data_IF_524524887269
#
_entry.id   IF_524524887269
#
_cell.length_a   1.000
_cell.length_b   1.000
_cell.length_c   1.000
_cell.angle_alpha   90.00
_cell.angle_beta   90.00
_cell.angle_gamma   90.00
#
_symmetry.space_group_name_H-M   'P 1'
#
loop_
_entity.id
_entity.type
_entity.pdbx_description
1 polymer ?
#
# COMPACT_ATOMS: atom_id res chain seq x y z
N UNK A 1 -27.83 29.53 28.51
CA UNK A 1 -27.35 29.68 27.43
C UNK A 1 -25.60 29.53 27.18
N UNK A 2 -24.55 28.91 28.05
CA UNK A 2 -23.37 29.11 27.99
C UNK A 2 -22.70 27.50 27.70
N UNK A 3 -23.67 26.63 28.38
CA UNK A 3 -23.77 24.88 28.08
C UNK A 3 -23.76 24.65 26.72
N UNK A 4 -24.26 24.65 25.83
CA UNK A 4 -24.21 24.58 24.33
C UNK A 4 -23.32 24.80 23.50
N UNK A 5 -22.20 25.96 23.83
CA UNK A 5 -21.03 25.47 23.12
C UNK A 5 -19.77 24.71 23.37
N UNK A 6 -19.64 24.36 24.67
CA UNK A 6 -18.72 23.10 25.15
C UNK A 6 -18.60 21.60 23.86
N UNK A 7 -20.11 21.31 23.66
CA UNK A 7 -20.86 20.24 23.48
C UNK A 7 -20.12 19.99 21.65
N UNK A 8 -20.09 20.89 21.45
CA UNK A 8 -19.76 21.09 19.64
C UNK A 8 -18.30 21.23 19.03
N UNK A 9 -17.70 21.47 20.41
CA UNK A 9 -15.89 21.22 20.32
C UNK A 9 -15.74 19.66 20.48
N UNK A 10 -16.20 19.03 21.24
CA UNK A 10 -16.14 17.18 21.60
C UNK A 10 -16.31 16.87 20.66
N UNK A 11 -17.39 17.16 19.50
CA UNK A 11 -17.59 16.19 18.69
C UNK A 11 -16.51 16.14 17.71
N UNK A 12 -16.27 17.41 17.05
CA UNK A 12 -15.10 17.31 16.35
C UNK A 12 -13.57 16.41 16.57
N UNK A 13 -13.04 15.98 18.07
CA UNK A 13 -12.09 15.17 18.24
C UNK A 13 -11.77 13.92 18.51
N UNK A 14 -13.25 13.16 17.36
CA UNK A 14 -13.61 11.41 17.33
C UNK A 14 -13.22 11.32 16.00
N UNK A 15 -13.62 11.77 15.22
CA UNK A 15 -13.76 11.80 13.79
C UNK A 15 -12.11 11.00 13.04
N UNK A 16 -10.95 10.23 14.07
CA UNK A 16 -10.43 9.48 13.62
C UNK A 16 -10.45 8.10 12.52
N UNK A 17 -11.51 8.26 11.61
CA UNK A 17 -11.70 7.53 10.74
C UNK A 17 -10.41 6.80 10.13
N UNK A 18 -10.45 5.73 10.92
CA UNK A 18 -9.32 4.90 9.31
C UNK A 18 -9.39 5.40 7.98
N UNK A 19 -8.53 6.05 7.65
CA UNK A 19 -8.99 6.20 5.83
C UNK A 19 -7.62 4.78 5.52
N UNK A 20 -8.57 4.71 4.66
CA UNK A 20 -7.16 3.94 3.87
C UNK A 20 -6.44 4.31 2.99
N UNK A 21 -5.32 4.43 3.08
CA UNK A 21 -4.30 5.28 2.62
C UNK A 21 -3.60 4.16 1.21
N UNK A 22 -3.34 5.51 0.49
CA UNK A 22 -3.00 5.07 -0.70
C UNK A 22 -1.49 4.31 -0.66
N UNK A 23 -0.64 3.66 -0.93
CA UNK A 23 0.95 3.29 -0.49
C UNK A 23 1.16 2.80 -2.18
N UNK A 24 2.53 3.39 -2.30
CA UNK A 24 3.10 3.61 -3.59
C UNK A 24 4.44 2.22 -3.11
N UNK A 25 4.52 1.12 -3.68
CA UNK A 25 5.54 0.56 -3.74
C UNK A 25 6.67 0.50 -5.35
N UNK A 26 7.76 0.10 -5.03
CA UNK A 26 8.82 -0.19 -6.00
C UNK A 26 9.83 -1.20 -5.41
N UNK A 27 10.28 -1.87 -6.49
CA UNK A 27 11.21 -2.87 -6.54
C UNK A 27 12.13 -2.61 -7.36
N UNK A 28 13.29 -2.58 -7.16
CA UNK A 28 14.49 -2.57 -8.91
C UNK A 28 15.24 -3.80 -8.58
N UNK A 29 14.93 -4.85 -9.40
CA UNK A 29 15.77 -6.27 -9.13
C UNK A 29 17.37 -5.97 -9.78
N UNK A 30 18.06 -6.48 -8.98
CA UNK A 30 19.43 -5.98 -9.14
C UNK A 30 20.03 -6.94 -10.31
N UNK A 31 19.91 -7.93 -10.61
CA UNK A 31 20.29 -8.65 -11.50
C UNK A 31 19.91 -8.24 -13.50
N UNK A 32 18.94 -7.64 -13.20
CA UNK A 32 18.50 -7.02 -14.79
C UNK A 32 18.30 -5.58 -14.80
N UNK A 33 18.18 -4.92 -13.64
CA UNK A 33 17.58 -3.51 -13.89
C UNK A 33 16.17 -3.35 -13.91
N UNK A 34 15.48 -4.59 -14.13
CA UNK A 34 13.67 -4.40 -14.12
C UNK A 34 13.64 -3.48 -13.00
N UNK A 35 12.19 -2.93 -12.80
CA UNK A 35 11.99 -2.15 -12.11
C UNK A 35 10.15 -2.52 -12.18
N UNK A 36 9.43 -3.55 -11.03
CA UNK A 36 8.30 -3.10 -10.45
C UNK A 36 8.04 -2.27 -10.19
N UNK A 37 7.09 -1.40 -9.73
CA UNK A 37 6.07 -0.51 -9.08
C UNK A 37 4.83 -0.55 -9.34
N UNK A 38 3.87 -0.17 -8.28
CA UNK A 38 2.71 0.20 -8.21
C UNK A 38 1.70 0.85 -6.95
N UNK A 39 0.51 0.64 -6.87
CA UNK A 39 -0.31 0.93 -5.52
C UNK A 39 -1.00 -0.06 -4.95
N UNK A 40 -1.45 0.42 -3.66
CA UNK A 40 -2.55 -0.58 -3.46
C UNK A 40 -2.65 0.57 -2.16
N UNK A 41 -4.27 0.19 -1.34
CA UNK A 41 -4.83 0.70 -0.72
C UNK A 41 -4.60 -0.24 0.57
N UNK A 42 -4.27 0.35 1.89
CA UNK A 42 -4.21 -0.44 2.94
C UNK A 42 -4.23 0.47 4.42
N UNK A 43 -4.09 -0.62 5.64
CA UNK A 43 -3.89 0.49 6.64
C UNK A 43 -2.61 0.35 7.42
N UNK A 44 -1.82 0.81 7.68
CA UNK A 44 -0.69 0.22 8.21
C UNK A 44 -0.33 0.31 9.51
N UNK A 45 -0.26 -1.08 10.09
CA UNK A 45 0.44 -1.33 11.62
C UNK A 45 1.84 -1.52 11.98
N UNK A 46 2.34 -0.32 12.08
CA UNK A 46 3.71 -0.53 12.61
C UNK A 46 4.42 -0.60 11.12
N UNK A 47 5.00 -1.56 10.71
CA UNK A 47 5.91 -2.17 9.81
C UNK A 47 5.26 -2.98 8.25
N UNK A 48 3.74 -3.34 9.12
CA UNK A 48 3.14 -4.05 8.30
C UNK A 48 1.56 -3.45 7.65
N UNK A 49 1.47 -3.45 6.33
CA UNK A 49 0.17 -3.34 5.70
C UNK A 49 -0.95 -4.26 5.93
N UNK A 50 -1.88 -3.82 6.43
CA UNK A 50 -3.12 -4.76 6.19
C UNK A 50 -4.34 -3.69 5.68
N UNK A 51 -5.39 -4.91 5.94
CA UNK A 51 -6.36 -4.10 4.66
C UNK A 51 -6.64 -4.05 3.61
N UNK A 52 -5.66 -4.87 2.20
CA UNK A 52 -4.63 -4.53 1.25
C UNK A 52 -5.88 -4.86 0.42
N UNK A 53 -5.90 -4.15 -0.64
CA UNK A 53 -7.40 -3.43 -1.62
C UNK A 53 -6.51 -2.73 -2.73
N UNK A 54 -7.09 -2.77 -4.02
CA UNK A 54 -6.96 -1.86 -5.08
C UNK A 54 -5.65 -1.88 -5.66
N UNK A 55 -5.17 -3.05 -5.76
CA UNK A 55 -3.90 -3.69 -5.75
C UNK A 55 -3.51 -3.02 -7.58
N UNK A 56 -2.51 -2.35 -8.15
CA UNK A 56 -1.93 -1.83 -9.14
C UNK A 56 -0.51 -2.07 -9.36
N UNK A 57 -0.46 -2.84 -10.13
CA UNK A 57 0.92 -3.16 -10.61
C UNK A 57 1.62 -2.40 -11.76
N UNK A 58 2.84 -1.96 -12.34
CA UNK A 58 3.54 -2.07 -12.94
C UNK A 58 4.53 -2.72 -13.13
N UNK A 59 4.88 -3.33 -13.93
CA UNK A 59 6.65 -3.98 -14.64
C UNK A 59 7.25 -3.61 -15.85
N UNK A 60 8.16 -2.65 -15.47
CA UNK A 60 9.18 -2.39 -16.54
C UNK A 60 8.20 -1.26 -17.26
N UNK A 61 7.14 -0.76 -16.46
CA UNK A 61 6.29 0.47 -17.05
C UNK A 61 5.17 0.24 -17.69
N UNK A 62 4.89 -0.93 -17.40
CA UNK A 62 3.70 -1.28 -17.98
C UNK A 62 2.62 -2.60 -16.94
N UNK A 63 1.47 -1.96 -17.00
CA UNK A 63 0.33 -1.91 -16.19
C UNK A 63 0.15 -3.54 -16.29
N UNK A 64 -0.08 -4.68 -15.38
CA UNK A 64 -0.16 -6.09 -15.02
C UNK A 64 -1.85 -5.69 -15.24
N UNK A 65 -2.37 -6.34 -16.26
CA UNK A 65 -4.41 -6.70 -16.59
C UNK A 65 -5.09 -7.61 -15.96
N UNK A 66 -6.22 -7.20 -16.26
CA UNK A 66 -7.36 -7.33 -14.78
C UNK A 66 -7.38 -7.73 -13.58
N UNK A 67 -7.81 -8.48 -12.98
CA UNK A 67 -7.84 -8.35 -11.24
C UNK A 67 -6.84 -9.24 -10.83
N UNK A 68 -6.02 -8.73 -9.89
CA UNK A 68 -5.15 -9.13 -9.28
C UNK A 68 -5.41 -9.69 -7.91
N UNK A 69 -5.18 -11.00 -7.81
CA UNK A 69 -5.50 -12.09 -6.92
C UNK A 69 -4.61 -11.82 -5.90
N UNK A 70 -4.76 -11.72 -4.58
CA UNK A 70 -3.61 -11.79 -3.41
C UNK A 70 -3.60 -13.05 -2.63
N UNK A 71 -2.47 -13.71 -2.20
CA UNK A 71 -2.35 -14.59 -1.14
C UNK A 71 -0.99 -14.45 -0.27
N UNK A 72 -0.74 -15.76 0.60
CA UNK A 72 0.75 -15.70 1.44
C UNK A 72 0.92 -16.96 1.13
N UNK A 73 2.29 -17.19 1.37
CA UNK A 73 2.86 -18.53 1.35
C UNK A 73 2.69 -19.36 2.58
N UNK A 74 1.79 -19.90 2.48
CA UNK A 74 1.78 -21.21 3.94
C UNK A 74 2.90 -22.26 3.94
N UNK A 75 3.52 -21.96 5.31
CA UNK A 75 4.46 -23.05 5.38
C UNK A 75 4.24 -24.19 5.54
N UNK A 76 3.00 -24.58 6.10
CA UNK A 76 2.34 -25.73 6.33
C UNK A 76 2.05 -26.82 5.50
N UNK A 77 1.44 -26.03 4.17
CA UNK A 77 0.94 -26.85 3.08
C UNK A 77 1.89 -26.94 2.32
N UNK A 78 2.95 -25.64 2.41
CA UNK A 78 4.03 -25.72 1.03
C UNK A 78 3.59 -24.80 0.00
N UNK A 79 2.83 -24.21 0.03
CA UNK A 79 1.69 -23.59 -0.98
C UNK A 79 1.30 -21.83 -0.99
N UNK A 80 0.69 -21.25 -1.97
CA UNK A 80 0.16 -20.09 -1.99
C UNK A 80 -1.43 -20.43 -1.73
N UNK A 81 -1.38 -20.03 -0.23
CA UNK A 81 -3.13 -19.90 -0.07
C UNK A 81 -3.72 -18.43 0.06
N UNK A 82 -4.85 -18.61 -0.35
CA UNK A 82 -5.32 -17.25 -0.62
C UNK A 82 -6.45 -16.89 0.34
N UNK A 83 -6.66 -17.92 1.46
CA UNK A 83 -6.79 -17.93 2.82
C UNK A 83 -6.42 -17.08 3.27
N UNK A 84 -4.90 -16.84 3.86
CA UNK A 84 -3.91 -16.06 4.11
C UNK A 84 -4.15 -14.88 3.26
N UNK A 85 -4.30 -13.76 4.27
CA UNK A 85 -4.09 -12.59 3.74
C UNK A 85 -2.33 -12.08 3.31
N UNK A 86 -2.56 -11.49 2.10
CA UNK A 86 -1.12 -10.71 1.83
C UNK A 86 -0.63 -10.24 2.14
N UNK A 87 0.73 -10.37 2.93
CA UNK A 87 1.34 -9.67 4.58
C UNK A 87 2.15 -8.66 3.80
N UNK A 88 2.52 -7.35 3.40
CA UNK A 88 3.37 -6.46 2.80
C UNK A 88 3.97 -5.77 3.54
N UNK A 89 4.91 -5.42 3.75
CA UNK A 89 5.90 -4.69 4.51
C UNK A 89 6.43 -3.29 4.40
N UNK A 90 6.93 -2.48 4.94
CA UNK A 90 7.77 -1.48 4.76
C UNK A 90 9.56 -1.96 4.53
N UNK A 91 9.34 -3.35 5.86
CA UNK A 91 10.44 -4.06 6.36
C UNK A 91 10.39 -4.89 4.92
N UNK A 92 11.53 -5.23 4.16
CA UNK A 92 11.45 -6.06 2.90
C UNK A 92 11.49 -7.37 3.68
N UNK A 93 12.29 -7.78 4.38
CA UNK A 93 12.48 -9.09 5.71
C UNK A 93 11.48 -9.86 5.84
N UNK A 94 10.01 -9.26 5.90
CA UNK A 94 9.02 -9.26 6.64
C UNK A 94 7.89 -9.82 5.83
N UNK A 95 7.88 -9.55 4.06
CA UNK A 95 7.29 -9.36 2.79
C UNK A 95 6.84 -10.76 2.81
N UNK A 96 5.66 -11.45 2.89
CA UNK A 96 4.82 -12.61 2.45
C UNK A 96 3.44 -12.64 1.40
N UNK A 97 4.13 -12.22 0.37
CA UNK A 97 2.54 -12.17 -0.76
C UNK A 97 2.82 -12.71 -1.86
N UNK A 98 2.07 -12.79 -2.81
CA UNK A 98 1.79 -13.10 -4.15
C UNK A 98 0.23 -11.90 -4.71
N UNK A 99 0.74 -11.31 -5.88
CA UNK A 99 -0.35 -10.61 -6.40
C UNK A 99 -0.28 -11.42 -8.24
N UNK A 100 -1.42 -11.85 -8.69
CA UNK A 100 -1.48 -12.65 -9.73
C UNK A 100 -2.62 -12.30 -10.38
N UNK A 101 -2.90 -12.52 -11.71
CA UNK A 101 -4.07 -12.51 -12.25
C UNK A 101 -4.99 -13.56 -12.28
N UNK A 102 -4.82 -14.88 -11.61
CA UNK A 102 -5.20 -15.91 -12.05
C UNK A 102 -5.94 -16.14 -10.37
N UNK A 103 -7.14 -16.59 -9.95
CA UNK A 103 -8.11 -16.96 -8.85
C UNK A 103 -7.09 -17.63 -7.96
N UNK A 104 -6.74 -18.91 -8.39
CA UNK A 104 -5.52 -19.46 -7.40
C UNK A 104 -4.01 -19.26 -8.23
N UNK A 105 -3.10 -18.43 -7.12
CA UNK A 105 -1.72 -19.12 -7.55
C UNK A 105 -1.19 -19.62 -8.51
N UNK A 106 -1.76 -20.61 -8.27
CA UNK A 106 -1.23 -22.62 -8.65
C UNK A 106 -1.55 -22.37 -10.28
N UNK A 107 -2.65 -21.64 -10.80
CA UNK A 107 -2.80 -21.87 -12.37
C UNK A 107 -2.57 -21.28 -13.47
N UNK A 108 -3.12 -21.35 -14.73
CA UNK A 108 -1.90 -20.30 -15.72
C UNK A 108 -2.54 -18.83 -15.02
N UNK A 109 -1.35 -18.19 -15.14
CA UNK A 109 -1.43 -16.99 -15.23
C UNK A 109 -0.78 -16.34 -16.39
N UNK A 110 -1.00 -14.81 -16.51
CA UNK A 110 -0.26 -14.06 -17.66
C UNK A 110 0.90 -13.18 -16.60
N UNK A 111 0.26 -12.49 -15.97
CA UNK A 111 1.03 -11.51 -15.05
C UNK A 111 1.36 -12.11 -13.35
N UNK A 112 2.55 -11.98 -12.83
CA UNK A 112 2.78 -12.59 -11.08
C UNK A 112 3.63 -11.98 -11.00
N UNK A 113 3.31 -11.79 -9.59
CA UNK A 113 4.63 -10.94 -8.76
C UNK A 113 4.83 -10.98 -7.27
N UNK A 114 5.28 -11.98 -6.45
CA UNK A 114 5.55 -12.34 -5.51
C UNK A 114 7.23 -11.75 -4.89
N UNK A 115 6.83 -11.64 -3.03
CA UNK A 115 7.87 -11.54 -2.63
C UNK A 115 7.43 -12.25 -1.15
N UNK A 116 8.85 -13.15 -0.95
CA UNK A 116 8.90 -13.61 -0.13
C UNK A 116 9.85 -14.03 0.79
N UNK A 117 10.30 -14.04 2.25
CA UNK A 117 11.05 -14.09 3.17
C UNK A 117 11.05 -15.20 3.73
N UNK A 118 10.99 -16.12 2.92
CA UNK A 118 10.53 -17.94 4.24
C UNK A 118 12.04 -18.31 4.52
N UNK A 119 11.88 -19.38 5.26
CA UNK A 119 12.75 -20.09 5.97
C UNK A 119 12.90 -22.01 4.62
N UNK A 120 11.68 -21.73 4.40
CA UNK A 120 11.18 -23.59 3.13
C UNK A 120 11.25 -22.34 1.86
N UNK A 121 11.25 -21.49 1.14
CA UNK A 121 11.51 -21.61 -0.13
C UNK A 121 12.85 -20.81 -0.12
N UNK A 122 13.06 -19.90 0.82
CA UNK A 122 14.30 -18.73 0.65
C UNK A 122 13.51 -16.85 1.19
N UNK A 123 14.45 -16.49 0.96
CA UNK A 123 14.22 -15.04 0.31
C UNK A 123 14.35 -14.96 -0.92
N UNK A 124 12.86 -14.43 -1.94
CA UNK A 124 12.76 -14.51 -3.40
C UNK A 124 11.90 -13.40 -3.59
N UNK A 125 12.16 -12.60 -4.58
CA UNK A 125 11.41 -11.56 -5.33
C UNK A 125 11.33 -12.22 -7.21
N UNK A 126 10.13 -12.28 -7.26
CA UNK A 126 9.94 -12.54 -8.56
C UNK A 126 8.84 -12.01 -9.43
N UNK A 127 8.96 -11.34 -10.15
CA UNK A 127 7.72 -10.86 -11.33
C UNK A 127 8.38 -11.45 -13.02
N UNK A 128 6.78 -11.78 -13.37
CA UNK A 128 6.81 -11.99 -14.70
C UNK A 128 5.74 -11.30 -15.79
N UNK A 129 5.47 -10.91 -16.69
CA UNK A 129 4.46 -10.40 -17.51
C UNK A 129 4.64 -11.77 -18.98
N UNK A 130 4.13 -12.78 -19.00
CA UNK A 130 3.81 -13.46 -19.72
C UNK A 130 3.81 -12.76 -21.53
N UNK A 131 2.83 -12.21 -21.72
CA UNK A 131 2.67 -11.37 -22.85
C UNK A 131 3.46 -10.51 -23.21
N UNK A 132 4.48 -9.91 -22.68
CA UNK A 132 5.39 -9.19 -22.99
C UNK A 132 7.00 -10.05 -22.92
N UNK A 133 7.08 -11.03 -22.53
CA UNK A 133 8.34 -11.65 -22.05
C UNK A 133 9.16 -10.97 -21.12
N UNK A 134 8.78 -10.28 -20.15
CA UNK A 134 9.66 -9.74 -19.12
C UNK A 134 9.79 -10.48 -17.79
N UNK A 135 10.53 -10.82 -17.66
CA UNK A 135 10.91 -11.67 -16.02
C UNK A 135 11.86 -11.25 -15.63
N UNK A 136 12.06 -11.36 -14.51
CA UNK A 136 12.76 -10.83 -13.18
C UNK A 136 12.66 -11.80 -12.04
N UNK A 137 13.68 -12.13 -11.53
CA UNK A 137 14.35 -12.94 -10.01
C UNK A 137 15.30 -12.04 -9.32
N UNK A 138 14.96 -12.13 -7.94
CA UNK A 138 15.72 -11.47 -7.10
C UNK A 138 15.95 -12.12 -5.97
N UNK A 139 16.79 -12.37 -4.87
CA UNK A 139 17.30 -12.66 -4.08
C UNK A 139 17.56 -11.27 -2.79
N UNK A 140 16.24 -10.92 -2.31
CA UNK A 140 16.57 -9.87 -1.34
C UNK A 140 17.58 -9.63 -0.11
N UNK A 141 17.64 -11.01 0.54
CA UNK A 141 18.42 -11.18 1.45
C UNK A 141 20.18 -11.25 1.07
N UNK A 142 19.98 -10.96 -0.60
CA UNK A 142 21.66 -10.64 -0.88
C UNK A 142 22.08 -8.93 -1.33
N UNK A 143 20.77 -8.13 -0.86
CA UNK A 143 20.72 -6.79 -1.09
C UNK A 143 20.92 -5.84 -2.38
N UNK A 144 20.59 -6.46 -3.08
CA UNK A 144 21.45 -6.19 -5.16
C UNK A 144 19.79 -5.69 -5.26
N UNK A 145 18.56 -5.57 -4.49
CA UNK A 145 17.63 -5.15 -5.02
C UNK A 145 16.76 -3.86 -4.03
N UNK A 146 16.14 -2.79 -4.39
CA UNK A 146 15.73 -2.02 -3.36
C UNK A 146 14.49 -1.88 -3.19
N UNK A 147 13.94 -2.66 -2.14
CA UNK A 147 12.51 -2.43 -1.72
C UNK A 147 12.33 -1.21 -0.85
N UNK A 148 10.59 -0.02 -1.76
CA UNK A 148 10.39 0.44 -1.00
C UNK A 148 9.08 0.25 -0.69
N UNK A 149 8.05 0.84 0.53
CA UNK A 149 7.09 1.03 0.44
C UNK A 149 6.62 2.46 1.13
N UNK A 150 5.86 3.42 0.57
CA UNK A 150 5.47 4.41 1.02
C UNK A 150 4.15 5.52 0.61
N UNK A 151 3.62 5.88 1.72
CA UNK A 151 2.42 6.60 1.63
C UNK A 151 2.43 7.37 0.30
N UNK A 152 2.00 7.66 -0.56
CA UNK A 152 0.99 8.62 -1.56
C UNK A 152 1.20 9.68 -0.88
N UNK A 153 1.56 10.79 -1.37
CA UNK A 153 1.60 12.30 -1.06
C UNK A 153 0.15 12.23 -1.14
N UNK A 154 -0.94 12.39 -0.02
CA UNK A 154 -2.33 13.44 -0.15
C UNK A 154 -2.25 14.63 -0.10
N UNK A 155 -2.93 15.15 -1.37
CA UNK A 155 -3.15 16.48 -1.57
C UNK A 155 -3.77 16.62 -0.27
N UNK A 156 -2.81 17.86 0.91
CA UNK A 156 -3.32 18.09 2.01
C UNK A 156 -5.00 18.32 1.64
N UNK A 157 -5.97 18.37 2.76
CA UNK A 157 -7.00 18.26 2.56
C UNK A 157 -6.94 20.20 2.78
N UNK A 158 -8.42 20.56 1.92
CA UNK A 158 -8.18 22.19 1.82
C UNK A 158 -8.92 22.28 3.47
N UNK A 159 -8.87 21.38 4.12
CA UNK A 159 -9.22 21.62 5.75
C UNK A 159 -8.15 22.56 6.33
N UNK A 160 -7.14 22.44 5.60
CA UNK A 160 -5.81 23.78 6.32
C UNK A 160 -5.92 25.40 5.82
N UNK A 161 -6.26 25.36 4.39
CA UNK A 161 -6.86 26.52 4.41
C UNK A 161 -8.22 27.00 4.34
N UNK A 162 -9.09 26.00 4.92
CA UNK A 162 -10.27 25.96 5.23
C UNK A 162 -10.99 26.35 6.94
N UNK A 163 -9.62 25.86 7.54
CA UNK A 163 -9.24 26.38 8.71
C UNK A 163 -8.96 27.46 9.03
N UNK A 164 -8.28 28.27 8.11
CA UNK A 164 -7.20 29.25 7.77
C UNK A 164 -8.59 30.10 7.40
N UNK A 165 -9.21 29.89 6.77
CA UNK A 165 -10.39 30.96 5.97
C UNK A 165 -11.16 30.74 7.12
N UNK A 166 -11.56 29.85 8.12
CA UNK A 166 -12.18 29.87 9.33
C UNK A 166 -12.16 30.93 10.31
N UNK A 167 -10.91 30.83 10.52
CA UNK A 167 -10.46 31.90 11.98
C UNK A 167 -9.81 32.92 11.22
N UNK A 168 -9.69 33.26 9.79
CA UNK A 168 -9.78 34.42 9.49
C UNK A 168 -11.30 35.30 9.12
N UNK A 169 -12.34 34.56 9.49
CA UNK A 169 -13.57 35.34 9.04
C UNK A 169 -14.09 35.45 10.71
N UNK A 170 -13.79 34.70 11.12
CA UNK A 170 -14.13 34.13 12.51
C UNK A 170 -13.36 35.90 13.48
N UNK A 171 -11.99 36.31 12.88
CA UNK A 171 -11.53 37.58 13.18
C UNK A 171 -11.57 38.97 12.74
N UNK A 172 -12.28 38.63 11.59
CA UNK A 172 -13.12 39.84 11.08
C UNK A 172 -14.41 39.65 11.70
N UNK A 173 -15.34 38.93 12.15
CA UNK A 173 -16.34 39.62 12.96
C UNK A 173 -16.14 39.59 14.42
N UNK A 174 -15.18 39.35 14.70
CA UNK A 174 -14.81 39.90 16.35
C UNK A 174 -14.38 41.24 16.55
N UNK A 175 -13.90 41.59 15.29
CA UNK A 175 -13.37 43.29 15.23
C UNK A 175 -14.34 43.69 14.74
N UNK A 176 -15.83 43.36 14.13
CA UNK A 176 -16.97 44.06 13.84
C UNK A 176 -17.70 44.86 15.21
N UNK A 177 -17.28 43.63 16.44
CA UNK A 177 -17.84 43.98 17.67
C UNK A 177 -17.82 44.80 18.79
N UNK A 178 -16.07 45.29 18.28
CA UNK A 178 -15.57 46.09 18.97
C UNK A 178 -15.44 47.83 18.67
N UNK A 179 -16.04 48.08 17.23
CA UNK A 179 -16.32 49.26 17.03
C UNK A 179 -17.53 49.32 16.73
#
# INVERSE_FOLDING_TARGET
MKKLFCAALLAASFASAAQAEVYNFSYTFGGNGLVIDGSMNGTLHGDLLDDISDVKINFNGNAFSGTLYQAAWNEQTNNWDNTLGAVVSTNAAKNNFVFVDASEPANFHNNYFYFTNNSSIGSEVFAVSYSRGDIALDNPANAHGGWSLAVSPVPEPAGGAMLLAGLGLMGVLARRRRM
#
